data_IF_779034749190
#
_entry.id   IF_779034749190
#
_cell.length_a   1.000
_cell.length_b   1.000
_cell.length_c   1.000
_cell.angle_alpha   90.00
_cell.angle_beta   90.00
_cell.angle_gamma   90.00
#
_symmetry.space_group_name_H-M   'P 1'
#
loop_
_entity.id
_entity.type
_entity.pdbx_description
1 polymer ?
#
# COMPACT_ATOMS: atom_id res chain seq x y z
N UNK A 1 24.80 38.51 -54.27
CA UNK A 1 24.72 39.90 -53.92
C UNK A 1 24.81 39.10 -51.91
N UNK A 2 26.07 39.61 -51.26
CA UNK A 2 26.43 39.95 -50.31
C UNK A 2 25.99 39.14 -48.82
N UNK A 3 25.97 38.61 -47.98
CA UNK A 3 27.39 38.59 -47.32
C UNK A 3 27.25 39.52 -46.14
N UNK A 4 27.62 39.13 -44.62
CA UNK A 4 28.91 39.72 -43.86
C UNK A 4 27.69 39.59 -42.74
N UNK A 5 28.01 38.67 -41.28
CA UNK A 5 29.23 38.34 -40.45
C UNK A 5 30.02 39.70 -39.87
N UNK A 6 29.31 39.33 -38.21
CA UNK A 6 30.43 39.87 -36.73
C UNK A 6 30.84 41.24 -36.69
N UNK A 7 30.90 40.87 -35.02
CA UNK A 7 31.16 41.94 -34.08
C UNK A 7 30.91 43.23 -34.03
N UNK A 8 31.02 43.86 -32.98
CA UNK A 8 31.51 43.74 -31.62
C UNK A 8 31.68 45.01 -30.69
N UNK A 9 30.90 45.31 -29.13
CA UNK A 9 31.75 46.30 -28.29
C UNK A 9 31.63 45.55 -27.19
N UNK A 10 32.78 45.30 -26.75
CA UNK A 10 33.45 44.45 -25.52
C UNK A 10 33.89 45.84 -24.16
N UNK A 11 33.22 46.04 -23.13
CA UNK A 11 34.43 46.46 -21.90
C UNK A 11 33.18 46.14 -20.71
N UNK A 12 33.33 45.63 -19.64
CA UNK A 12 34.32 45.27 -18.84
C UNK A 12 34.81 44.13 -18.26
N UNK A 13 36.17 43.93 -18.09
CA UNK A 13 36.67 42.42 -17.70
C UNK A 13 36.52 41.99 -16.21
N UNK A 14 36.26 40.81 -15.73
CA UNK A 14 36.49 40.54 -14.74
C UNK A 14 35.77 39.07 -14.33
N UNK A 15 36.90 37.78 -14.39
CA UNK A 15 36.39 36.60 -14.19
C UNK A 15 36.84 36.24 -12.53
N UNK A 16 35.55 35.33 -11.94
CA UNK A 16 36.18 34.21 -11.27
C UNK A 16 35.15 33.53 -11.16
N UNK A 17 35.62 32.16 -11.45
CA UNK A 17 34.38 30.84 -10.98
C UNK A 17 34.50 30.87 -9.18
N UNK A 18 32.93 30.22 -9.31
CA UNK A 18 32.53 29.42 -8.01
C UNK A 18 31.50 29.05 -8.07
N UNK A 19 31.11 27.80 -7.57
CA UNK A 19 30.26 27.01 -7.00
C UNK A 19 28.97 27.13 -6.65
N UNK A 20 27.82 27.48 -7.74
CA UNK A 20 26.49 27.92 -7.46
C UNK A 20 25.63 26.59 -7.60
N UNK A 21 25.30 25.70 -6.48
CA UNK A 21 24.19 24.79 -5.96
C UNK A 21 22.85 25.73 -6.30
N UNK A 22 22.04 25.60 -7.54
CA UNK A 22 20.25 26.24 -7.46
C UNK A 22 19.67 25.93 -6.55
N UNK A 23 19.15 26.22 -5.44
CA UNK A 23 18.37 25.78 -4.68
C UNK A 23 17.08 26.42 -5.30
N UNK A 24 15.78 25.24 -5.41
CA UNK A 24 14.51 25.48 -5.94
C UNK A 24 13.81 26.24 -4.22
N UNK A 25 12.83 27.23 -4.55
CA UNK A 25 12.04 27.66 -3.73
C UNK A 25 10.96 26.81 -3.21
N UNK A 26 10.82 25.87 -2.08
CA UNK A 26 9.41 25.52 -1.55
C UNK A 26 8.44 26.30 -1.48
N UNK A 27 7.29 26.53 -2.13
CA UNK A 27 6.04 26.80 -2.00
C UNK A 27 5.38 25.58 -1.41
N UNK A 28 5.21 25.89 -0.20
CA UNK A 28 4.11 25.31 0.83
C UNK A 28 2.98 25.28 0.36
N UNK A 29 2.15 24.56 -0.22
CA UNK A 29 0.46 24.18 0.01
C UNK A 29 0.28 23.73 1.29
N UNK A 30 -0.28 24.52 2.08
CA UNK A 30 -0.85 23.69 2.95
C UNK A 30 -2.52 22.17 2.63
N UNK A 31 -1.09 21.44 3.46
CA UNK A 31 -1.89 20.26 2.95
C UNK A 31 -2.68 19.19 4.63
N UNK A 32 -3.86 19.65 4.99
CA UNK A 32 -4.22 18.80 5.89
C UNK A 32 -4.06 17.84 6.45
N UNK A 33 -2.59 17.66 6.68
CA UNK A 33 -2.03 16.13 6.99
C UNK A 33 -2.07 16.14 8.40
N UNK A 34 -3.12 15.51 9.39
CA UNK A 34 -2.89 15.26 10.96
C UNK A 34 -1.84 14.08 10.65
N UNK A 35 -0.10 15.13 11.54
CA UNK A 35 0.67 14.26 11.88
C UNK A 35 0.17 13.34 13.44
N UNK A 36 0.63 12.60 13.35
CA UNK A 36 0.65 11.25 14.64
C UNK A 36 0.74 11.58 15.62
N UNK A 37 2.05 12.93 16.35
CA UNK A 37 1.57 13.08 17.50
C UNK A 37 -0.23 14.22 17.81
N UNK A 38 -0.52 14.36 16.93
CA UNK A 38 -2.51 15.14 17.23
C UNK A 38 -3.38 14.13 17.52
N UNK A 39 -3.40 12.70 16.95
CA UNK A 39 -4.06 11.79 17.21
C UNK A 39 -3.60 11.16 18.25
N UNK A 40 -2.46 11.40 19.49
CA UNK A 40 -2.16 10.75 21.03
C UNK A 40 -3.22 12.52 21.44
N UNK A 41 -3.15 13.33 21.19
CA UNK A 41 -3.64 14.45 21.77
C UNK A 41 -5.04 14.76 21.94
N UNK A 42 -5.69 13.70 20.73
CA UNK A 42 -7.38 13.75 20.90
C UNK A 42 -7.73 12.85 22.12
N UNK A 43 -6.65 11.40 22.11
CA UNK A 43 -7.28 10.69 23.36
C UNK A 43 -6.89 11.39 24.67
N UNK A 44 -6.22 11.91 24.68
CA UNK A 44 -5.74 12.85 26.41
C UNK A 44 -6.65 13.54 26.26
N UNK A 45 -7.28 14.41 25.31
CA UNK A 45 -7.96 16.02 25.87
C UNK A 45 -9.50 15.19 25.92
N UNK A 46 -9.47 13.47 25.36
CA UNK A 46 -11.26 13.33 25.76
C UNK A 46 -11.33 12.75 27.29
N UNK A 47 -10.22 12.33 27.86
CA UNK A 47 -10.28 11.58 29.08
C UNK A 47 -10.32 12.98 30.49
N UNK A 48 -9.97 13.93 30.12
CA UNK A 48 -10.14 14.97 31.29
C UNK A 48 -11.36 15.78 31.59
N UNK A 49 -12.40 15.39 31.35
CA UNK A 49 -13.46 16.32 31.68
C UNK A 49 -14.43 15.44 32.98
N UNK A 50 -14.99 16.25 34.13
CA UNK A 50 -15.86 15.10 35.08
C UNK A 50 -17.03 14.91 34.31
N UNK A 51 -17.79 14.01 34.19
CA UNK A 51 -19.15 13.98 34.22
C UNK A 51 -20.62 14.71 35.07
N UNK A 52 -20.39 15.70 34.15
CA UNK A 52 -22.11 16.21 34.72
C UNK A 52 -23.25 15.54 34.49
N UNK A 53 -23.91 15.36 35.69
CA UNK A 53 -25.18 14.62 35.95
C UNK A 53 -25.96 15.37 35.36
N UNK A 54 -27.39 14.85 34.41
CA UNK A 54 -28.67 15.29 34.39
C UNK A 54 -28.89 14.93 33.17
N UNK A 55 -30.37 13.95 33.05
CA UNK A 55 -31.35 13.61 32.21
C UNK A 55 -31.31 12.51 31.53
N UNK A 56 -32.60 11.66 31.82
CA UNK A 56 -33.18 10.87 30.99
C UNK A 56 -32.96 9.71 31.33
N UNK A 57 -33.56 8.65 32.49
CA UNK A 57 -33.90 7.06 32.49
C UNK A 57 -35.08 7.46 31.38
N UNK A 58 -35.22 6.56 30.13
CA UNK A 58 -35.86 6.22 29.29
C UNK A 58 -35.24 4.75 28.36
N UNK A 59 -34.45 4.26 28.19
CA UNK A 59 -34.00 3.27 27.42
C UNK A 59 -33.20 2.13 28.03
N UNK A 60 -33.57 1.70 29.32
CA UNK A 60 -32.83 0.78 30.76
C UNK A 60 -33.56 -0.45 30.33
N UNK A 61 -34.57 -0.78 29.42
CA UNK A 61 -35.38 -1.84 29.40
C UNK A 61 -35.93 -2.59 27.68
N UNK A 62 -34.72 -3.13 27.47
CA UNK A 62 -34.68 -3.90 26.41
C UNK A 62 -32.88 -4.13 25.54
N UNK A 63 -33.13 -5.37 26.41
CA UNK A 63 -31.83 -6.14 25.78
C UNK A 63 -31.29 -6.80 26.85
N UNK A 64 -32.65 -8.10 27.63
CA UNK A 64 -31.87 -8.91 28.24
C UNK A 64 -31.36 -10.25 27.55
N UNK A 65 -30.64 -10.38 26.86
CA UNK A 65 -30.01 -11.44 26.33
C UNK A 65 -28.51 -11.48 25.71
N UNK A 66 -27.74 -11.83 26.37
CA UNK A 66 -26.33 -12.16 26.22
C UNK A 66 -25.39 -11.47 25.93
N UNK A 67 -24.69 -10.70 27.10
CA UNK A 67 -23.89 -10.25 27.18
C UNK A 67 -23.39 -9.93 28.95
N UNK A 68 -23.15 -10.83 29.55
CA UNK A 68 -22.81 -11.14 31.09
C UNK A 68 -21.33 -11.57 31.18
N UNK A 69 -20.15 -10.12 30.65
CA UNK A 69 -19.14 -9.97 31.08
C UNK A 69 -18.06 -9.15 30.32
N UNK A 70 -18.00 -8.16 30.28
CA UNK A 70 -17.13 -6.99 29.65
C UNK A 70 -17.71 -5.41 30.55
N UNK A 71 -17.66 -5.41 31.60
CA UNK A 71 -17.35 -4.01 31.69
C UNK A 71 -16.35 -3.89 32.89
N UNK A 72 -15.53 -3.44 32.58
CA UNK A 72 -13.96 -2.54 33.42
C UNK A 72 -14.65 -1.97 34.91
N UNK A 73 -14.74 -2.85 36.72
CA UNK A 73 -14.70 -2.02 37.39
C UNK A 73 -13.07 -1.16 37.86
N UNK A 74 -13.56 -0.12 37.94
CA UNK A 74 -12.60 0.52 39.26
C UNK A 74 -12.89 0.58 40.60
N UNK A 75 -12.02 0.32 41.35
CA UNK A 75 -12.28 0.46 42.94
C UNK A 75 -11.80 2.16 42.70
N UNK A 76 -12.34 2.00 44.29
CA UNK A 76 -12.56 3.84 44.62
C UNK A 76 -11.50 4.21 45.35
N UNK A 77 -10.18 3.95 44.96
CA UNK A 77 -9.07 4.35 45.29
C UNK A 77 -7.97 4.63 43.99
N UNK A 78 -8.44 4.20 42.22
CA UNK A 78 -8.16 4.69 40.84
C UNK A 78 -6.97 3.86 40.51
N UNK A 79 -6.59 2.99 40.89
CA UNK A 79 -5.61 1.92 40.04
C UNK A 79 -6.36 0.79 39.62
N UNK A 80 -5.58 1.23 37.92
CA UNK A 80 -6.01 -0.38 37.33
C UNK A 80 -5.45 -1.44 37.34
N UNK A 81 -6.44 -2.62 36.88
CA UNK A 81 -6.45 -3.88 36.92
C UNK A 81 -5.99 -4.39 35.33
N UNK A 82 -4.87 -4.94 34.81
CA UNK A 82 -4.81 -5.46 33.10
C UNK A 82 -5.30 -6.93 33.47
N UNK A 83 -6.54 -7.08 32.96
CA UNK A 83 -7.32 -8.54 32.86
C UNK A 83 -6.89 -9.10 31.86
N UNK A 84 -6.04 -10.25 32.35
CA UNK A 84 -5.47 -11.35 31.41
C UNK A 84 -6.94 -12.32 30.66
N UNK A 85 -6.10 -12.15 29.61
CA UNK A 85 -6.86 -12.99 28.90
C UNK A 85 -6.62 -14.89 28.78
N UNK A 86 -7.60 -15.19 29.34
CA UNK A 86 -7.37 -16.72 28.88
C UNK A 86 -8.50 -16.97 28.32
N UNK A 87 -7.74 -17.17 26.99
CA UNK A 87 -8.43 -18.05 25.65
C UNK A 87 -8.24 -19.48 26.12
N UNK A 88 -9.82 -20.22 26.11
CA UNK A 88 -9.74 -21.36 26.17
C UNK A 88 -9.28 -22.52 24.95
N UNK A 89 -8.29 -23.11 25.04
CA UNK A 89 -7.51 -23.49 23.57
C UNK A 89 -8.56 -24.96 23.59
N UNK A 90 -9.10 -25.04 22.65
CA UNK A 90 -9.73 -26.29 21.59
C UNK A 90 -8.40 -26.41 21.56
N UNK A 91 -7.81 -27.79 22.20
CA UNK A 91 -6.36 -28.45 21.88
C UNK A 91 -6.74 -29.42 20.57
N UNK A 92 -6.58 -28.95 19.20
CA UNK A 92 -6.01 -29.24 18.04
C UNK A 92 -4.91 -29.92 17.80
N UNK A 93 -4.90 -31.20 18.17
CA UNK A 93 -3.48 -31.56 18.32
C UNK A 93 -2.69 -31.79 16.87
N UNK A 94 -1.63 -31.50 17.20
CA UNK A 94 -0.91 -31.47 16.31
C UNK A 94 0.52 -32.21 17.32
N UNK A 95 1.07 -33.41 16.56
CA UNK A 95 2.20 -33.91 17.24
C UNK A 95 3.76 -33.23 16.92
N UNK A 96 4.03 -32.88 18.30
CA UNK A 96 4.89 -32.28 18.85
C UNK A 96 6.09 -33.66 18.94
N UNK A 97 6.27 -34.25 17.74
CA UNK A 97 7.48 -35.17 17.50
C UNK A 97 8.48 -34.28 16.50
N UNK A 98 9.66 -34.21 16.94
CA UNK A 98 10.60 -34.09 16.47
C UNK A 98 10.76 -32.42 15.33
N UNK A 99 10.90 -31.59 16.37
CA UNK A 99 11.81 -30.23 15.74
C UNK A 99 12.87 -29.76 16.24
N UNK A 100 13.73 -31.03 16.16
CA UNK A 100 15.19 -30.53 16.76
C UNK A 100 16.19 -30.19 16.02
N UNK A 101 16.14 -28.44 15.35
CA UNK A 101 17.23 -27.86 14.73
C UNK A 101 16.37 -26.37 14.95
N UNK A 102 17.02 -25.47 15.03
CA UNK A 102 16.72 -23.97 15.37
C UNK A 102 15.89 -23.17 13.66
N UNK A 103 15.12 -24.02 13.26
CA UNK A 103 14.98 -23.89 11.77
C UNK A 103 14.56 -22.24 11.60
N UNK A 104 15.24 -21.52 11.91
CA UNK A 104 15.21 -19.92 11.32
C UNK A 104 14.94 -19.84 10.14
N UNK A 105 13.70 -19.69 10.02
CA UNK A 105 13.16 -19.78 8.71
C UNK A 105 13.99 -18.59 7.41
N UNK A 106 14.62 -18.72 6.21
CA UNK A 106 15.49 -18.39 5.12
C UNK A 106 14.42 -17.03 5.13
N UNK A 107 15.38 -16.18 4.17
CA UNK A 107 14.86 -14.64 4.14
C UNK A 107 14.05 -15.03 2.90
N UNK A 108 14.24 -15.58 1.54
CA UNK A 108 13.44 -16.16 0.85
C UNK A 108 12.21 -16.84 1.19
N UNK A 109 12.03 -17.86 2.31
CA UNK A 109 10.88 -18.67 2.77
C UNK A 109 10.27 -17.17 3.64
N UNK A 110 10.52 -16.59 3.91
CA UNK A 110 9.71 -14.90 4.61
C UNK A 110 9.01 -14.06 3.63
N UNK A 111 9.84 -13.87 2.48
CA UNK A 111 9.36 -13.11 1.30
C UNK A 111 8.61 -13.76 0.38
N UNK A 112 7.92 -15.14 -0.05
CA UNK A 112 7.55 -16.58 -0.43
C UNK A 112 6.00 -15.90 0.69
N UNK A 113 6.46 -16.60 1.56
CA UNK A 113 5.22 -16.41 2.48
C UNK A 113 4.28 -15.27 2.87
N UNK A 114 5.35 -13.80 2.53
CA UNK A 114 4.50 -12.55 2.81
C UNK A 114 3.89 -12.65 1.51
N UNK A 115 4.12 -12.79 0.45
CA UNK A 115 3.79 -12.89 -0.57
C UNK A 115 2.39 -13.56 -1.24
N UNK A 116 2.32 -15.04 -0.98
CA UNK A 116 1.52 -15.92 -0.50
C UNK A 116 0.19 -15.42 0.39
N UNK A 117 0.88 -14.72 1.44
CA UNK A 117 -0.39 -14.56 2.33
C UNK A 117 -0.86 -12.82 1.56
N UNK A 118 -0.26 -12.60 1.19
CA UNK A 118 -1.42 -11.32 0.52
C UNK A 118 -1.78 -11.24 -0.46
N UNK A 119 -1.71 -12.71 -1.20
CA UNK A 119 -2.84 -12.94 -2.38
C UNK A 119 -3.52 -13.52 -1.67
N UNK A 120 -3.57 -14.69 -0.72
CA UNK A 120 -5.47 -14.99 0.10
C UNK A 120 -5.89 -13.71 0.12
N UNK A 121 -5.60 -12.15 0.89
CA UNK A 121 -6.00 -10.68 1.52
C UNK A 121 -6.44 -10.53 0.53
N UNK A 122 -5.86 -10.72 -0.76
CA UNK A 122 -6.53 -10.07 -2.12
C UNK A 122 -7.07 -10.37 -2.70
N UNK A 123 -7.69 -12.22 -2.94
CA UNK A 123 -8.41 -12.74 -3.29
C UNK A 123 -9.88 -12.79 -2.66
N UNK A 124 -9.82 -12.23 -1.32
CA UNK A 124 -10.43 -12.55 -0.56
C UNK A 124 -11.10 -10.48 -0.29
N UNK A 125 -10.17 -9.83 -0.94
CA UNK A 125 -10.92 -8.43 -1.30
C UNK A 125 -11.81 -8.51 -2.63
N UNK A 126 -10.71 -9.16 -3.86
CA UNK A 126 -11.72 -8.63 -5.04
C UNK A 126 -12.40 -9.83 -5.68
N UNK A 127 -12.63 -11.34 -5.01
CA UNK A 127 -13.24 -12.80 -5.93
C UNK A 127 -14.47 -12.42 -6.00
N UNK A 128 -15.24 -11.24 -5.51
CA UNK A 128 -16.58 -11.39 -5.62
C UNK A 128 -17.36 -9.40 -5.63
N UNK A 129 -16.09 -8.99 -6.35
CA UNK A 129 -16.18 -7.55 -7.02
C UNK A 129 -17.03 -7.87 -7.65
N UNK A 130 -18.21 -7.02 -8.11
CA UNK A 130 -19.05 -6.49 -9.58
C UNK A 130 -18.08 -5.43 -10.19
N UNK A 131 -18.65 -5.40 -11.33
CA UNK A 131 -17.85 -4.22 -12.35
C UNK A 131 -18.13 -3.27 -11.95
N UNK A 132 -19.49 -3.11 -11.49
CA UNK A 132 -19.39 -1.70 -10.62
C UNK A 132 -18.54 -1.32 -9.75
N UNK A 133 -19.01 -2.15 -8.75
CA UNK A 133 -17.81 -2.05 -7.51
C UNK A 133 -16.74 -1.69 -7.88
N UNK A 134 -16.07 -2.30 -8.70
CA UNK A 134 -14.95 -2.47 -9.25
C UNK A 134 -14.11 -0.95 -9.76
N UNK A 135 -15.08 -0.32 -10.35
CA UNK A 135 -15.46 1.04 -10.60
C UNK A 135 -15.92 2.15 -9.62
N UNK A 136 -15.76 1.74 -8.34
CA UNK A 136 -16.20 2.65 -7.11
C UNK A 136 -15.24 2.92 -6.40
N UNK A 137 -15.57 4.06 -5.94
CA UNK A 137 -14.06 5.24 -5.45
C UNK A 137 -14.93 5.90 -4.16
N UNK A 138 -14.19 6.39 -2.73
CA UNK A 138 -15.02 6.92 -2.08
C UNK A 138 -15.18 8.56 -2.26
N UNK A 139 -14.11 9.19 -2.92
CA UNK A 139 -14.81 10.78 -3.58
C UNK A 139 -14.32 10.82 -4.92
N UNK A 140 -15.11 12.05 -5.35
CA UNK A 140 -14.17 12.13 -6.74
C UNK A 140 -12.87 12.85 -6.99
N UNK A 141 -11.97 12.80 -6.03
CA UNK A 141 -10.14 12.59 -5.84
C UNK A 141 -9.78 11.72 -5.82
N UNK A 142 -10.67 10.64 -5.52
CA UNK A 142 -10.16 9.48 -4.79
C UNK A 142 -9.84 8.38 -6.22
N UNK A 143 -8.94 7.45 -6.02
CA UNK A 143 -8.35 6.23 -7.34
C UNK A 143 -9.79 5.02 -7.10
N UNK A 144 -10.53 5.06 -8.48
CA UNK A 144 -11.45 3.63 -8.52
C UNK A 144 -10.53 2.31 -7.88
N UNK A 145 -11.18 1.15 -7.24
CA UNK A 145 -10.78 -0.32 -7.35
C UNK A 145 -10.13 -0.52 -7.81
N UNK A 146 -10.55 -0.64 -9.27
CA UNK A 146 -10.01 -0.94 -10.79
C UNK A 146 -8.45 -0.57 -10.51
N UNK A 147 -8.50 0.63 -11.08
CA UNK A 147 -7.16 1.60 -10.73
C UNK A 147 -5.91 1.07 -10.07
N UNK A 148 -6.58 0.80 -8.58
CA UNK A 148 -6.03 0.71 -7.39
C UNK A 148 -4.98 -0.84 -7.88
N UNK A 149 -6.16 -1.60 -8.10
CA UNK A 149 -6.04 -3.30 -8.46
C UNK A 149 -4.92 -3.47 -9.58
N UNK A 150 -5.12 -2.48 -10.90
CA UNK A 150 -3.70 -2.47 -11.31
C UNK A 150 -2.50 -1.94 -11.37
N UNK A 151 -2.45 -0.80 -10.47
CA UNK A 151 -1.73 0.05 -10.46
C UNK A 151 -0.50 -1.09 -9.35
N UNK A 152 -1.10 -1.43 -8.42
CA UNK A 152 0.03 -2.14 -7.44
C UNK A 152 0.17 -3.85 -8.59
N UNK A 153 -0.04 -4.21 -9.31
CA UNK A 153 0.07 -5.13 -10.55
C UNK A 153 1.20 -4.60 -11.63
N UNK A 154 1.25 -3.78 -12.00
CA UNK A 154 1.85 -3.14 -12.71
C UNK A 154 3.16 -2.49 -12.06
N UNK A 155 3.10 -2.12 -10.78
CA UNK A 155 4.57 -1.66 -9.87
C UNK A 155 5.10 -3.21 -9.56
N UNK A 156 4.46 -4.12 -9.21
CA UNK A 156 5.45 -5.41 -8.84
C UNK A 156 6.13 -5.90 -10.32
N UNK A 157 5.45 -5.63 -11.87
CA UNK A 157 6.10 -6.07 -12.65
C UNK A 157 7.09 -5.06 -13.05
N UNK A 158 6.77 -3.63 -12.91
CA UNK A 158 8.08 -3.33 -13.26
C UNK A 158 9.18 -3.04 -12.51
N UNK A 159 8.67 -3.13 -11.15
CA UNK A 159 9.94 -3.63 -10.35
C UNK A 159 11.14 -4.61 -10.12
N UNK A 160 10.23 -5.67 -10.74
CA UNK A 160 11.08 -7.28 -10.80
C UNK A 160 11.55 -7.24 -12.54
N UNK A 161 10.99 -7.28 -13.65
CA UNK A 161 11.52 -7.68 -14.65
C UNK A 161 11.93 -6.45 -15.29
N UNK A 162 11.31 -4.51 -15.41
CA UNK A 162 11.99 -3.64 -15.91
C UNK A 162 13.45 -3.75 -15.22
N UNK A 163 12.71 -3.13 -13.57
CA UNK A 163 14.07 -2.44 -13.12
C UNK A 163 15.40 -3.82 -12.53
N UNK A 164 15.11 -4.69 -11.99
CA UNK A 164 15.81 -6.03 -11.21
C UNK A 164 16.48 -6.29 -12.64
N UNK A 165 15.66 -6.95 -13.39
CA UNK A 165 16.30 -8.01 -14.16
C UNK A 165 16.24 -7.05 -15.56
N UNK A 166 15.82 -5.98 -16.00
CA UNK A 166 16.14 -5.55 -17.15
C UNK A 166 15.32 -6.05 -18.37
N UNK A 167 14.48 -6.76 -18.31
CA UNK A 167 13.89 -7.29 -19.45
C UNK A 167 12.02 -6.18 -19.67
N UNK A 168 11.59 -6.54 -20.28
CA UNK A 168 10.55 -6.01 -20.94
C UNK A 168 9.75 -6.93 -20.15
N UNK A 169 8.39 -5.74 -19.36
CA UNK A 169 7.56 -6.08 -18.30
C UNK A 169 6.94 -6.94 -19.31
N UNK A 170 6.35 -8.14 -18.44
CA UNK A 170 4.90 -9.03 -18.81
C UNK A 170 3.97 -8.21 -19.22
N UNK A 171 3.49 -7.18 -19.14
CA UNK A 171 2.88 -6.54 -19.40
C UNK A 171 2.63 -6.00 -20.77
N UNK A 172 3.61 -5.71 -21.34
CA UNK A 172 4.49 -5.77 -22.41
C UNK A 172 4.57 -7.33 -23.80
N UNK A 173 5.44 -7.68 -22.64
CA UNK A 173 5.98 -8.94 -23.64
C UNK A 173 4.61 -9.82 -23.57
N UNK A 174 3.48 -9.88 -22.76
CA UNK A 174 2.73 -10.91 -23.11
C UNK A 174 1.21 -10.15 -23.70
N UNK A 175 1.32 -9.35 -23.71
CA UNK A 175 0.33 -8.33 -24.67
C UNK A 175 -0.90 -7.92 -23.95
N UNK A 176 -0.82 -7.81 -22.85
CA UNK A 176 -1.14 -7.31 -21.78
C UNK A 176 -2.00 -5.93 -21.46
N UNK A 177 -1.20 -5.22 -22.03
CA UNK A 177 -1.34 -3.51 -22.46
C UNK A 177 -2.61 -3.33 -24.06
N UNK A 178 -2.24 -4.31 -24.62
CA UNK A 178 -3.02 -4.36 -26.10
C UNK A 178 -4.65 -4.86 -25.50
N UNK A 179 -4.34 -5.95 -24.72
CA UNK A 179 -5.83 -6.58 -24.26
C UNK A 179 -6.34 -5.52 -23.36
N UNK A 180 -5.65 -4.70 -22.58
CA UNK A 180 -6.63 -3.65 -21.27
C UNK A 180 -6.62 -2.15 -22.54
N UNK A 181 -6.21 -2.60 -24.10
CA UNK A 181 -6.18 -0.97 -24.14
C UNK A 181 -5.28 0.00 -23.72
N UNK A 182 -4.15 0.03 -22.89
CA UNK A 182 -3.53 0.89 -22.32
C UNK A 182 -1.81 0.80 -22.55
N UNK A 183 -1.70 2.07 -22.12
CA UNK A 183 -0.02 2.31 -22.84
C UNK A 183 1.11 1.14 -22.21
N UNK A 184 2.19 1.02 -23.13
CA UNK A 184 3.12 0.33 -22.58
C UNK A 184 3.82 0.06 -21.57
N UNK A 185 3.76 1.36 -21.67
CA UNK A 185 4.94 1.91 -20.41
C UNK A 185 3.88 3.19 -19.69
N UNK A 186 3.47 2.31 -18.71
CA UNK A 186 2.27 3.32 -17.93
C UNK A 186 2.15 2.08 -16.26
N UNK A 187 2.38 2.75 -15.29
CA UNK A 187 2.00 1.99 -13.94
C UNK A 187 0.86 3.01 -13.15
N UNK A 188 0.53 3.97 -13.45
CA UNK A 188 -0.61 5.00 -12.93
C UNK A 188 0.57 6.16 -12.14
N UNK A 189 2.14 5.63 -11.46
CA UNK A 189 2.70 6.90 -11.24
C UNK A 189 2.79 8.28 -11.65
N UNK A 190 1.99 8.98 -11.23
CA UNK A 190 1.93 10.55 -11.22
C UNK A 190 0.40 11.05 -11.99
N UNK A 191 0.29 9.65 -12.74
CA UNK A 191 -1.76 9.95 -13.30
C UNK A 191 -2.05 11.39 -12.20
N UNK A 192 -2.31 12.16 -13.48
CA UNK A 192 -3.71 13.52 -13.02
C UNK A 192 -4.65 13.30 -12.81
N UNK A 193 -5.57 13.87 -12.23
CA UNK A 193 -6.76 13.56 -11.98
C UNK A 193 -8.00 13.35 -12.96
N UNK A 194 -7.52 14.13 -13.93
CA UNK A 194 -8.25 13.51 -15.40
C UNK A 194 -7.93 12.25 -16.08
N UNK A 195 -6.77 11.90 -15.68
CA UNK A 195 -6.20 10.76 -16.24
C UNK A 195 -6.74 9.63 -15.35
N UNK A 196 -7.21 9.52 -14.06
CA UNK A 196 -7.89 8.54 -13.15
C UNK A 196 -9.13 8.56 -13.65
N UNK A 197 -10.04 9.90 -13.98
CA UNK A 197 -11.08 10.11 -14.59
C UNK A 197 -11.55 9.05 -15.55
N UNK A 198 -10.64 9.34 -16.64
CA UNK A 198 -10.55 8.99 -17.84
C UNK A 198 -10.07 7.46 -17.67
N UNK A 199 -9.43 6.74 -16.70
CA UNK A 199 -9.38 5.13 -16.54
C UNK A 199 -10.48 4.59 -16.88
N UNK A 200 -10.31 3.72 -17.91
CA UNK A 200 -11.27 2.54 -18.38
C UNK A 200 -11.57 1.50 -17.49
N UNK A 201 -12.67 0.93 -17.17
CA UNK A 201 -13.55 0.12 -16.25
C UNK A 201 -12.54 -1.04 -16.96
N UNK A 202 -11.23 -2.25 -16.67
CA UNK A 202 -11.32 -3.39 -16.61
C UNK A 202 -12.04 -4.72 -15.66
N UNK A 203 -11.37 -6.01 -16.46
CA UNK A 203 -11.89 -7.38 -16.13
C UNK A 203 -11.21 -7.73 -15.11
N UNK A 204 -11.78 -7.54 -14.20
CA UNK A 204 -11.13 -8.37 -12.82
C UNK A 204 -10.56 -9.43 -12.90
N UNK A 205 -10.87 -10.35 -13.23
CA UNK A 205 -10.66 -11.55 -13.94
C UNK A 205 -9.13 -11.87 -14.66
N UNK A 206 -9.28 -10.99 -15.69
CA UNK A 206 -8.08 -10.87 -16.54
C UNK A 206 -6.92 -10.39 -15.96
N UNK A 207 -7.34 -8.96 -14.94
CA UNK A 207 -6.18 -8.63 -13.54
C UNK A 207 -5.65 -9.25 -12.68
N UNK A 208 -6.42 -10.23 -12.32
CA UNK A 208 -5.69 -11.69 -11.77
C UNK A 208 -5.39 -12.48 -12.50
N UNK A 209 -5.63 -12.67 -13.59
CA UNK A 209 -4.80 -13.61 -14.50
C UNK A 209 -3.35 -13.34 -14.56
N UNK A 210 -3.32 -11.82 -15.30
CA UNK A 210 -1.81 -10.95 -15.50
C UNK A 210 -1.30 -11.51 -13.98
N UNK A 211 -1.68 -11.19 -12.66
CA UNK A 211 -1.43 -10.42 -11.52
C UNK A 211 -0.60 -12.24 -11.31
N UNK A 212 -1.28 -13.11 -11.59
CA UNK A 212 -0.93 -14.49 -11.22
C UNK A 212 0.65 -15.01 -12.38
N UNK A 213 0.45 -14.25 -12.95
CA UNK A 213 1.79 -14.17 -14.28
C UNK A 213 3.18 -13.51 -13.82
N UNK A 214 2.45 -12.42 -13.55
CA UNK A 214 3.71 -11.28 -12.39
C UNK A 214 4.04 -11.95 -11.14
N UNK A 215 3.57 -12.50 -10.29
CA UNK A 215 3.67 -13.29 -9.15
C UNK A 215 4.42 -13.81 -9.25
N UNK A 216 3.83 -15.36 -10.31
CA UNK A 216 4.91 -16.20 -10.69
C UNK A 216 5.87 -15.99 -10.80
N UNK A 217 6.29 -15.10 -11.87
CA UNK A 217 7.91 -14.34 -12.20
C UNK A 217 8.62 -14.26 -11.10
N UNK A 218 7.77 -12.88 -10.48
CA UNK A 218 8.47 -12.47 -8.96
C UNK A 218 9.48 -13.88 -8.27
N UNK A 219 8.54 -14.86 -7.78
CA UNK A 219 8.69 -15.53 -7.15
C UNK A 219 9.66 -17.01 -7.98
N UNK A 220 9.38 -17.09 -8.84
CA UNK A 220 10.79 -17.86 -9.87
C UNK A 220 12.19 -17.09 -9.52
N UNK A 221 11.92 -15.89 -9.67
CA UNK A 221 13.45 -14.79 -9.67
C UNK A 221 13.54 -14.90 -8.05
N UNK A 222 12.67 -15.01 -7.31
CA UNK A 222 12.87 -15.08 -5.35
C UNK A 222 13.82 -16.06 -5.83
N UNK A 223 13.35 -17.63 -6.50
CA UNK A 223 13.59 -19.23 -5.82
C UNK A 223 15.76 -19.25 -6.66
N UNK A 224 15.63 -18.17 -7.32
CA UNK A 224 17.14 -18.28 -7.76
C UNK A 224 18.17 -17.32 -7.09
N UNK A 225 17.89 -16.79 -5.77
CA UNK A 225 18.65 -15.68 -5.20
C UNK A 225 18.90 -16.72 -4.17
N UNK A 226 20.55 -15.77 -3.89
CA UNK A 226 21.37 -16.67 -2.71
C UNK A 226 21.45 -15.21 -1.76
N UNK A 227 21.59 -15.18 -0.44
CA UNK A 227 22.27 -14.55 0.25
C UNK A 227 22.58 -13.31 -0.25
N UNK A 228 23.76 -13.59 -0.79
CA UNK A 228 24.50 -11.74 -1.44
C UNK A 228 23.72 -11.14 -2.47
N UNK A 229 22.85 -11.92 -3.41
CA UNK A 229 22.35 -11.43 -4.46
C UNK A 229 20.69 -10.43 -3.33
N UNK A 230 21.11 -10.47 -2.67
CA UNK A 230 19.70 -9.47 -1.78
C UNK A 230 20.46 -8.23 -1.42
N UNK A 231 21.29 -8.18 -1.42
CA UNK A 231 23.01 -6.65 -1.07
C UNK A 231 22.78 -6.18 -2.56
N UNK A 232 22.56 -6.64 -3.64
CA UNK A 232 22.92 -6.31 -5.22
C UNK A 232 22.31 -4.90 -5.26
N UNK A 233 22.74 -3.86 -5.88
CA UNK A 233 21.56 -2.92 -6.43
C UNK A 233 21.90 -2.65 -8.00
N UNK A 234 20.85 -3.04 -8.69
CA UNK A 234 20.37 -3.31 -10.00
C UNK A 234 20.81 -2.22 -10.73
N UNK A 235 20.64 -0.63 -10.48
CA UNK A 235 20.86 0.36 -11.08
C UNK A 235 21.57 1.37 -10.35
N UNK A 236 22.52 1.82 -10.33
CA UNK A 236 23.03 3.00 -10.03
C UNK A 236 22.66 4.69 -9.63
N UNK A 237 21.62 4.78 -10.54
CA UNK A 237 20.86 5.82 -10.31
C UNK A 237 19.90 5.84 -9.37
N UNK A 238 20.11 4.43 -8.84
CA UNK A 238 18.67 4.44 -7.22
C UNK A 238 19.64 3.07 -6.34
N UNK A 239 20.85 3.88 -5.67
CA UNK A 239 21.76 3.22 -4.96
C UNK A 239 21.70 2.39 -3.69
N UNK A 240 19.98 3.19 -3.21
CA UNK A 240 19.07 2.86 -1.65
C UNK A 240 18.39 1.67 -2.21
N UNK A 241 18.42 1.73 -3.34
CA UNK A 241 17.31 -0.07 -3.99
C UNK A 241 18.42 -0.95 -4.57
N UNK A 242 18.53 -1.86 -3.41
CA UNK A 242 19.15 -3.22 -3.09
C UNK A 242 17.83 -4.30 -3.45
N UNK A 243 18.34 -5.40 -3.69
CA UNK A 243 17.21 -6.31 -4.48
C UNK A 243 16.67 -6.79 -2.89
N UNK A 244 16.65 -6.66 -1.88
CA UNK A 244 16.18 -6.70 -0.50
C UNK A 244 15.21 -5.71 -0.68
N UNK A 245 15.95 -4.00 -0.89
CA UNK A 245 15.35 -3.27 -0.40
C UNK A 245 13.91 -3.12 -1.40
N UNK A 246 14.03 -3.80 -2.47
CA UNK A 246 13.15 -3.88 -3.68
C UNK A 246 12.02 -4.83 -3.05
N UNK A 247 12.10 -6.19 -3.11
CA UNK A 247 11.70 -7.30 -2.12
C UNK A 247 10.63 -6.14 -0.95
N UNK A 248 11.10 -5.67 -0.09
CA UNK A 248 10.72 -5.00 0.62
C UNK A 248 9.91 -3.92 0.63
N UNK A 249 10.25 -3.15 -0.56
CA UNK A 249 9.32 -1.95 -1.07
C UNK A 249 8.10 -2.65 -1.51
N UNK A 250 7.72 -3.54 -2.44
CA UNK A 250 7.46 -3.66 -3.18
C UNK A 250 6.08 -4.39 -2.19
N UNK A 251 6.19 -5.42 -0.85
CA UNK A 251 5.96 -6.29 -0.23
C UNK A 251 4.50 -5.34 0.55
N UNK A 252 5.41 -3.99 1.30
CA UNK A 252 4.78 -2.92 1.59
C UNK A 252 3.95 -1.83 0.66
N UNK A 253 4.35 -2.14 -0.51
CA UNK A 253 3.27 -1.30 -1.33
C UNK A 253 2.01 -2.48 -1.49
N UNK A 254 2.20 -3.60 -2.01
CA UNK A 254 0.98 -4.26 -2.52
C UNK A 254 -0.06 -4.88 -1.30
N UNK A 255 0.35 -4.69 0.19
CA UNK A 255 -0.67 -5.11 1.29
C UNK A 255 -0.90 -3.70 1.21
N UNK A 256 -0.85 -2.43 1.35
CA UNK A 256 -1.11 -0.99 1.71
C UNK A 256 -2.44 -1.09 0.26
N UNK A 257 -2.19 -1.55 -0.86
CA UNK A 257 -3.09 -1.16 -1.57
C UNK A 257 -4.32 -2.28 -1.76
N UNK A 258 -3.98 -3.24 -1.19
CA UNK A 258 -4.26 -4.67 -0.68
C UNK A 258 -5.57 -3.65 0.38
N UNK A 259 -5.34 -3.29 1.32
CA UNK A 259 -5.74 -2.63 2.44
C UNK A 259 -6.96 -1.71 1.66
N UNK A 260 -6.27 -0.42 0.87
CA UNK A 260 -7.44 0.09 0.48
C UNK A 260 -8.53 -0.32 -0.61
N UNK A 261 -8.41 -1.71 -1.52
CA UNK A 261 -9.39 -2.19 -1.92
C UNK A 261 -10.14 -2.71 -0.70
N UNK A 262 -10.24 -3.60 0.18
CA UNK A 262 -10.66 -4.17 1.46
C UNK A 262 -11.85 -3.17 2.16
N UNK A 263 -11.09 -2.04 2.58
CA UNK A 263 -11.60 -0.79 3.00
C UNK A 263 -12.88 -0.24 2.08
N UNK A 264 -12.62 -0.30 1.01
CA UNK A 264 -13.27 0.86 -0.01
C UNK A 264 -14.64 -0.34 -0.63
N UNK A 265 -14.27 -1.71 -0.59
CA UNK A 265 -15.46 -2.60 -0.58
C UNK A 265 -16.46 -2.55 0.96
N UNK A 266 -15.84 -2.80 1.53
CA UNK A 266 -16.09 -2.54 3.51
C UNK A 266 -17.62 -1.26 2.97
N UNK A 267 -16.84 -0.32 2.61
CA UNK A 267 -17.59 1.31 2.50
C UNK A 267 -19.01 0.87 1.24
N UNK A 268 -18.99 0.66 0.36
CA UNK A 268 -19.57 0.94 -1.11
C UNK A 268 -20.68 -0.29 -0.44
N UNK A 269 -20.81 -1.61 0.05
CA UNK A 269 -21.47 -2.07 0.45
C UNK A 269 -21.85 -2.16 1.83
N UNK A 270 -21.61 -0.69 2.43
CA UNK A 270 -22.04 -0.58 3.75
C UNK A 270 -23.16 0.64 3.69
N UNK A 271 -22.57 1.56 2.12
CA UNK A 271 -23.66 2.49 1.79
C UNK A 271 -24.85 2.12 1.42
N UNK A 272 -24.60 0.95 0.48
CA UNK A 272 -25.90 -0.34 -0.27
C UNK A 272 -26.74 -0.76 0.58
N UNK A 273 -26.58 -0.68 2.18
CA UNK A 273 -27.78 -1.23 2.87
C UNK A 273 -28.42 -0.47 3.91
N UNK A 274 -28.40 0.65 3.24
CA UNK A 274 -29.75 1.76 3.52
C UNK A 274 -30.98 1.67 3.03
N UNK A 275 -32.36 1.20 3.53
CA UNK A 275 -33.32 0.83 2.30
C UNK A 275 -33.81 2.18 2.70
#
# INVERSE_FOLDING_TARGET
>A
MASLTSQAISSLIGKRFRSGIVSWPIRARTSSVISVPAMVALLDWGLRRPYRSGLNRSLAQAISVGTANCAPRVEADGRWISGGWTSSLVEYGYSTANRTRSDNMKLNEFIEDAFNKEYELLMDAVGDLTPDELAWRAGPEANPMGWILWHMLRVEDMWFQFFIQRQPEIWERDGWNEKFGLPTRDNGFGHSQKQVDSFPQLDVAELIRYGDSVRGATLAYLKGLGPEDFEVVPREQRPEMSVGAIFRQVIGEIFQHQGHIAYLKGLVRSGKSQP
#
